data_IF_204768845314
#
_entry.id   IF_204768845314
#
_cell.length_a   1.000
_cell.length_b   1.000
_cell.length_c   1.000
_cell.angle_alpha   90.00
_cell.angle_beta   90.00
_cell.angle_gamma   90.00
#
_symmetry.space_group_name_H-M   'P 1'
#
loop_
_entity.id
_entity.type
_entity.pdbx_description
1 polymer ?
#
# COMPACT_ATOMS: atom_id res chain seq x y z
N UNK A 1 0.68 37.70 -9.82
CA UNK A 1 0.78 36.68 -8.21
C UNK A 1 -0.73 36.06 -8.70
N UNK A 2 -1.07 34.78 -8.88
CA UNK A 2 -2.45 34.57 -8.30
C UNK A 2 -2.97 34.97 -6.94
N UNK A 3 -3.75 36.04 -7.45
CA UNK A 3 -4.06 36.53 -5.39
C UNK A 3 -5.07 35.23 -5.08
N UNK A 4 -5.45 34.52 -5.27
CA UNK A 4 -5.98 32.97 -5.20
C UNK A 4 -5.58 31.78 -5.55
N UNK A 5 -5.62 30.93 -4.50
CA UNK A 5 -5.36 29.49 -4.37
C UNK A 5 -5.80 28.98 -3.00
N UNK A 6 -5.72 27.23 -3.79
CA UNK A 6 -5.77 26.43 -2.53
C UNK A 6 -4.85 24.98 -2.67
N UNK A 7 -4.13 24.81 -2.13
CA UNK A 7 -3.31 23.55 -1.98
C UNK A 7 -3.24 22.37 -0.41
N UNK A 8 -3.14 21.47 -1.16
CA UNK A 8 -3.48 20.46 -0.40
C UNK A 8 -2.64 19.03 -0.05
N UNK A 9 -1.86 18.51 0.85
CA UNK A 9 -1.46 17.37 0.98
C UNK A 9 -2.15 15.97 1.81
N UNK A 10 -2.26 14.77 1.26
CA UNK A 10 -2.60 13.83 2.29
C UNK A 10 -1.76 12.54 2.30
N UNK A 11 -1.80 12.02 3.07
CA UNK A 11 -0.84 10.97 3.34
C UNK A 11 -1.51 9.80 4.31
N UNK A 12 -1.50 8.44 3.93
CA UNK A 12 -2.55 7.43 4.30
C UNK A 12 -1.32 6.32 3.71
N UNK A 13 -1.05 5.64 5.50
CA UNK A 13 0.56 4.66 5.26
C UNK A 13 -0.48 3.63 4.19
N UNK A 14 -1.67 2.92 5.19
CA UNK A 14 -1.57 1.68 5.11
C UNK A 14 -3.59 2.11 4.89
N UNK A 15 -4.33 1.03 4.07
CA UNK A 15 -5.69 1.42 4.02
C UNK A 15 -5.91 -0.44 4.18
N UNK A 16 -6.53 -1.00 4.81
CA UNK A 16 -6.46 -2.69 4.79
C UNK A 16 -8.21 -3.17 5.24
N UNK A 17 -8.37 -3.50 4.46
CA UNK A 17 -10.11 -4.11 5.11
C UNK A 17 -9.65 -6.10 5.05
N UNK A 18 -10.63 -6.39 6.02
CA UNK A 18 -10.65 -7.72 6.31
C UNK A 18 -12.09 -8.29 5.96
N UNK A 19 -12.42 -9.75 5.58
CA UNK A 19 -13.58 -10.01 5.76
C UNK A 19 -13.52 -11.31 6.18
N UNK A 20 -14.46 -11.90 7.46
CA UNK A 20 -14.74 -13.28 7.75
C UNK A 20 -15.77 -13.45 7.67
N UNK A 21 -16.55 -14.80 6.82
CA UNK A 21 -17.67 -15.54 6.75
C UNK A 21 -18.02 -16.27 8.01
N UNK A 22 -17.38 -16.48 8.83
CA UNK A 22 -18.24 -17.42 9.97
C UNK A 22 -18.45 -16.25 10.86
N UNK A 23 -17.99 -14.99 11.06
CA UNK A 23 -18.81 -14.19 11.84
C UNK A 23 -20.42 -14.25 10.94
N UNK A 24 -20.98 -13.80 12.05
CA UNK A 24 -22.82 -13.97 11.81
C UNK A 24 -22.35 -12.33 11.25
N UNK A 25 -23.67 -11.93 10.32
CA UNK A 25 -23.82 -10.42 9.61
C UNK A 25 -22.04 -10.30 8.46
N UNK A 26 -21.20 -11.25 7.99
CA UNK A 26 -20.19 -10.97 7.22
C UNK A 26 -19.92 -9.16 7.59
N UNK A 27 -18.76 -9.49 8.70
CA UNK A 27 -18.28 -8.68 9.23
C UNK A 27 -17.03 -8.61 8.49
N UNK A 28 -17.37 -6.77 8.07
CA UNK A 28 -15.81 -6.03 7.51
C UNK A 28 -15.57 -5.00 8.37
N UNK A 29 -13.84 -5.18 8.33
CA UNK A 29 -12.82 -4.67 9.55
C UNK A 29 -12.22 -4.04 8.50
N UNK A 30 -12.23 -2.93 8.80
CA UNK A 30 -11.46 -1.53 8.09
C UNK A 30 -10.53 -0.59 8.92
N UNK A 31 -8.88 -1.08 9.04
CA UNK A 31 -7.92 -0.17 9.55
C UNK A 31 -7.25 0.68 8.54
N UNK A 32 -7.20 2.10 9.00
CA UNK A 32 -6.63 3.19 8.28
C UNK A 32 -5.48 3.66 9.08
N UNK A 33 -4.45 4.16 8.73
CA UNK A 33 -3.56 4.84 9.05
C UNK A 33 -1.86 4.19 9.46
N UNK A 34 -0.85 4.77 10.19
CA UNK A 34 -0.81 6.01 10.22
C UNK A 34 -1.57 7.69 9.11
N UNK A 35 -1.95 8.25 9.38
CA UNK A 35 -2.66 9.28 8.47
C UNK A 35 -1.84 10.80 8.92
N UNK A 36 -2.31 11.83 7.73
CA UNK A 36 -1.66 13.20 8.27
C UNK A 36 -2.06 14.20 6.91
N UNK A 37 -2.96 15.05 7.20
CA UNK A 37 -3.37 15.79 5.64
C UNK A 37 -2.85 16.92 6.27
N UNK A 38 -2.71 17.72 5.31
CA UNK A 38 -2.00 19.58 5.35
C UNK A 38 -2.83 20.37 4.00
N UNK A 39 -3.88 21.10 4.90
CA UNK A 39 -4.17 22.08 3.88
C UNK A 39 -3.83 23.36 4.09
N UNK A 40 -3.76 24.75 2.73
CA UNK A 40 -3.70 26.35 3.25
C UNK A 40 -4.13 26.74 1.83
N UNK A 41 -4.61 27.98 1.80
CA UNK A 41 -5.43 28.74 0.73
C UNK A 41 -5.19 30.10 1.11
N UNK A 42 -5.21 31.01 -0.22
CA UNK A 42 -5.21 32.31 0.17
C UNK A 42 -6.09 33.45 0.86
N UNK A 43 -7.02 32.39 1.15
CA UNK A 43 -8.25 33.05 2.37
C UNK A 43 -7.52 33.40 3.91
N UNK A 44 -6.39 32.88 4.34
CA UNK A 44 -5.73 32.39 5.21
C UNK A 44 -6.25 30.93 6.22
N UNK A 45 -7.29 29.88 5.13
CA UNK A 45 -7.35 29.04 5.58
C UNK A 45 -6.48 27.71 5.67
N UNK A 46 -5.67 27.84 7.06
CA UNK A 46 -4.49 26.68 6.86
C UNK A 46 -5.02 25.61 8.06
N UNK A 47 -4.49 24.30 7.47
CA UNK A 47 -5.63 22.91 8.56
C UNK A 47 -4.56 22.24 8.33
N UNK A 48 -3.85 21.71 9.40
CA UNK A 48 -2.92 20.50 9.55
C UNK A 48 -3.69 19.79 10.72
N UNK A 49 -3.84 18.05 9.65
CA UNK A 49 -4.08 16.95 11.02
C UNK A 49 -3.35 15.55 11.13
N UNK A 50 -3.39 14.91 11.90
CA UNK A 50 -2.33 13.94 11.94
C UNK A 50 -3.41 12.72 12.81
N UNK A 51 -3.81 11.95 12.68
CA UNK A 51 -4.73 10.58 12.99
C UNK A 51 -4.06 9.21 13.13
N UNK A 52 -4.25 8.85 14.31
CA UNK A 52 -4.15 7.52 14.00
C UNK A 52 -5.29 6.07 14.00
N UNK A 53 -5.21 5.26 13.60
CA UNK A 53 -5.79 4.57 12.69
C UNK A 53 -7.27 4.11 14.20
N UNK A 54 -8.46 4.44 13.85
CA UNK A 54 -9.73 4.26 14.67
C UNK A 54 -10.22 2.55 14.23
N UNK A 55 -10.03 1.77 15.15
CA UNK A 55 -10.34 0.69 14.80
C UNK A 55 -11.89 0.11 15.60
N UNK A 56 -12.33 1.27 15.24
CA UNK A 56 -13.75 0.89 15.83
C UNK A 56 -14.32 0.53 17.39
N UNK A 57 -15.29 0.81 17.65
CA UNK A 57 -16.23 0.66 19.13
C UNK A 57 -15.64 -1.07 19.67
N UNK A 58 -16.35 -1.78 19.10
CA UNK A 58 -15.91 -2.95 18.84
C UNK A 58 -14.70 -3.91 19.78
N UNK A 59 -13.21 -3.46 19.26
CA UNK A 59 -12.16 -3.80 19.61
C UNK A 59 -11.78 -3.51 21.25
N UNK A 60 -11.95 -2.39 21.79
CA UNK A 60 -12.14 -2.65 23.25
C UNK A 60 -12.46 -3.56 24.09
N UNK A 61 -13.89 -4.01 23.15
CA UNK A 61 -14.84 -4.93 24.24
C UNK A 61 -14.27 -6.25 24.02
N UNK A 62 -13.50 -6.83 22.90
CA UNK A 62 -13.34 -7.97 23.30
C UNK A 62 -12.22 -8.65 23.98
N UNK A 63 -12.01 -9.18 24.78
CA UNK A 63 -11.29 -9.79 25.93
C UNK A 63 -9.97 -10.44 25.01
N UNK A 64 -8.89 -10.00 26.02
CA UNK A 64 -7.59 -10.56 25.49
C UNK A 64 -7.09 -9.59 23.80
N UNK A 65 -7.71 -9.18 23.63
CA UNK A 65 -7.49 -8.67 21.94
C UNK A 65 -7.71 -6.94 21.55
N UNK A 66 -7.02 -6.47 22.35
CA UNK A 66 -6.67 -5.16 22.16
C UNK A 66 -5.39 -4.45 23.16
N UNK A 67 -4.29 -3.75 22.75
CA UNK A 67 -3.47 -3.51 22.80
C UNK A 67 -2.54 -3.55 24.59
N UNK A 68 -3.26 -3.69 25.36
CA UNK A 68 -3.14 -4.28 26.71
C UNK A 68 -2.78 -5.63 26.98
N UNK A 69 -3.21 -6.76 26.03
CA UNK A 69 -2.83 -7.86 26.21
C UNK A 69 -1.38 -8.33 25.06
N UNK A 70 -1.36 -7.23 24.04
CA UNK A 70 -0.81 -8.03 22.67
C UNK A 70 0.82 -6.99 22.68
N UNK A 71 0.44 -5.91 23.50
CA UNK A 71 1.67 -4.43 23.46
C UNK A 71 1.71 -4.72 25.48
N UNK A 72 0.97 -4.46 26.53
CA UNK A 72 0.96 -4.44 27.89
C UNK A 72 1.06 -2.79 27.54
N UNK A 73 -0.01 -2.59 26.40
CA UNK A 73 -0.02 -0.90 26.32
C UNK A 73 -1.57 -0.44 26.58
N UNK A 74 -2.13 0.60 27.26
CA UNK A 74 -3.50 0.55 27.28
C UNK A 74 -3.66 0.64 25.78
N UNK A 75 -5.09 1.13 25.63
CA UNK A 75 -5.48 1.77 24.11
C UNK A 75 -5.75 3.33 24.90
N UNK A 76 -5.32 4.13 23.18
CA UNK A 76 -5.55 5.77 23.49
C UNK A 76 -7.19 5.61 23.61
N UNK A 77 -7.16 6.57 24.55
CA UNK A 77 -8.90 7.63 24.18
C UNK A 77 -9.26 7.80 22.71
N UNK A 78 -10.63 7.63 22.43
CA UNK A 78 -10.29 7.89 20.44
C UNK A 78 -11.35 9.19 20.59
N UNK A 79 -11.49 10.02 19.69
CA UNK A 79 -10.62 9.76 18.74
C UNK A 79 -9.04 10.17 19.40
N UNK A 80 -8.32 9.42 18.32
CA UNK A 80 -6.66 9.97 18.94
C UNK A 80 -6.05 10.59 17.86
N UNK A 81 -6.12 12.03 17.80
CA UNK A 81 -5.38 13.41 17.01
C UNK A 81 -5.04 14.20 17.57
N UNK A 82 -3.96 14.75 16.32
CA UNK A 82 -3.58 15.73 16.65
C UNK A 82 -4.20 17.07 15.22
N UNK A 83 -4.19 17.96 15.70
CA UNK A 83 -5.18 19.27 15.00
C UNK A 83 -4.39 20.50 15.37
N UNK A 84 -4.51 21.32 14.09
CA UNK A 84 -4.01 22.70 14.24
C UNK A 84 -4.15 23.18 12.87
N UNK A 85 -5.30 24.57 13.24
CA UNK A 85 -5.66 25.49 12.49
C UNK A 85 -5.21 26.79 12.64
N UNK A 86 -5.03 27.79 11.71
CA UNK A 86 -4.71 28.97 11.13
C UNK A 86 -4.72 29.99 12.91
N UNK A 87 -3.27 30.11 13.25
CA UNK A 87 -3.62 31.08 14.55
C UNK A 87 -3.41 30.23 16.02
N UNK A 88 -3.22 28.88 15.58
CA UNK A 88 -3.34 28.11 16.70
C UNK A 88 -2.08 27.61 17.10
N UNK A 89 -1.82 27.22 18.37
CA UNK A 89 -0.32 26.81 18.56
C UNK A 89 -0.42 25.26 17.83
N UNK A 90 0.86 24.69 17.29
CA UNK A 90 0.98 23.42 17.27
C UNK A 90 0.79 22.22 18.44
N UNK A 91 0.25 21.33 17.90
CA UNK A 91 -0.32 20.42 18.36
C UNK A 91 0.50 19.34 18.49
N UNK A 92 1.18 18.79 19.76
CA UNK A 92 1.48 17.51 19.60
C UNK A 92 1.07 16.53 20.37
N UNK A 93 0.68 15.18 20.39
CA UNK A 93 -0.14 14.01 20.79
C UNK A 93 0.66 13.19 20.97
N UNK A 94 1.65 12.37 21.75
CA UNK A 94 2.57 11.41 22.14
C UNK A 94 1.32 10.25 23.31
N UNK A 95 1.64 9.07 22.92
CA UNK A 95 1.42 7.35 23.15
C UNK A 95 2.36 6.42 23.36
N UNK A 96 2.59 5.76 24.21
CA UNK A 96 3.88 4.86 23.96
C UNK A 96 3.76 4.22 22.36
N UNK A 97 4.88 4.23 21.54
CA UNK A 97 5.17 4.43 20.27
C UNK A 97 4.01 4.83 19.10
N UNK A 98 3.63 6.02 19.66
CA UNK A 98 2.65 6.89 18.81
C UNK A 98 3.05 8.29 19.25
N UNK A 99 3.50 8.80 17.94
CA UNK A 99 3.82 10.28 18.07
C UNK A 99 2.58 11.28 16.72
N UNK A 100 2.22 12.16 16.93
CA UNK A 100 1.09 12.61 16.35
C UNK A 100 1.54 14.08 16.45
N UNK A 101 1.42 15.24 15.39
CA UNK A 101 1.90 16.12 14.95
C UNK A 101 1.00 16.78 14.37
N UNK A 102 0.68 18.04 14.43
CA UNK A 102 0.01 19.04 13.81
C UNK A 102 0.51 20.12 13.82
N UNK A 103 1.23 21.56 12.89
CA UNK A 103 1.41 22.13 12.62
C UNK A 103 0.91 23.41 11.70
N UNK A 104 0.10 24.81 11.62
CA UNK A 104 -0.32 25.63 10.48
C UNK A 104 -0.09 27.15 11.16
N UNK A 105 1.16 26.89 9.82
CA UNK A 105 1.42 28.83 10.19
C UNK A 105 1.21 29.29 8.78
N UNK A 106 0.97 30.93 8.80
CA UNK A 106 0.89 31.55 7.30
C UNK A 106 1.90 31.55 6.08
N UNK A 107 2.68 30.49 6.17
CA UNK A 107 3.41 30.06 4.80
C UNK A 107 3.66 28.32 4.65
N UNK A 108 3.45 27.44 5.86
CA UNK A 108 3.71 25.48 6.26
C UNK A 108 2.36 25.40 6.90
N UNK A 109 2.18 24.42 6.51
CA UNK A 109 1.54 23.83 7.03
C UNK A 109 2.06 22.14 7.13
N UNK A 110 1.80 21.66 8.43
CA UNK A 110 2.30 20.25 8.47
C UNK A 110 1.53 19.17 9.58
N UNK A 111 1.50 18.14 8.59
CA UNK A 111 0.74 16.53 9.32
C UNK A 111 1.75 15.80 9.23
N UNK A 112 1.80 15.56 10.80
CA UNK A 112 2.31 13.90 10.61
C UNK A 112 2.33 13.05 11.95
N UNK A 113 2.00 11.68 11.40
CA UNK A 113 1.58 11.00 12.12
C UNK A 113 2.43 9.72 11.83
N UNK A 114 3.27 9.20 13.31
CA UNK A 114 4.43 8.35 13.24
C UNK A 114 3.89 7.38 14.47
N UNK A 115 3.92 6.09 13.81
CA UNK A 115 3.81 4.89 14.96
C UNK A 115 4.53 3.70 14.79
N UNK A 116 5.03 2.96 15.94
CA UNK A 116 6.14 1.89 16.46
C UNK A 116 7.27 3.17 16.90
N UNK A 117 8.85 2.83 16.56
CA UNK A 117 9.93 3.53 17.18
C UNK A 117 10.62 3.21 15.13
N UNK A 118 11.38 4.79 15.20
CA UNK A 118 11.91 4.96 14.07
C UNK A 118 13.18 4.36 14.14
N UNK A 119 13.55 3.81 12.64
CA UNK A 119 14.53 2.87 12.15
C UNK A 119 14.30 1.60 12.80
N UNK A 120 13.50 0.99 13.23
CA UNK A 120 13.35 -0.35 13.60
C UNK A 120 11.96 -0.66 13.05
N UNK A 121 10.92 -0.35 13.29
CA UNK A 121 9.66 -0.77 13.08
C UNK A 121 8.66 0.01 13.16
N UNK A 122 8.07 0.99 12.46
CA UNK A 122 7.33 1.96 12.41
C UNK A 122 6.78 2.07 11.20
N UNK A 123 5.63 2.93 10.93
CA UNK A 123 5.17 3.56 9.75
C UNK A 123 4.92 4.97 9.81
N UNK A 124 5.19 6.09 8.91
CA UNK A 124 5.41 7.72 9.41
C UNK A 124 4.33 7.85 7.81
N UNK A 125 3.39 8.78 8.17
CA UNK A 125 3.16 9.63 7.12
C UNK A 125 2.80 10.90 7.48
N UNK A 126 3.49 11.77 6.54
CA UNK A 126 3.33 13.20 6.68
C UNK A 126 2.66 13.72 5.86
N UNK A 127 1.97 14.87 5.69
CA UNK A 127 1.32 15.65 4.56
C UNK A 127 1.76 17.42 5.17
N UNK A 128 2.13 17.91 4.16
CA UNK A 128 2.95 19.29 3.88
C UNK A 128 2.32 20.18 3.04
N UNK A 129 2.38 21.32 3.07
CA UNK A 129 2.26 22.36 2.10
C UNK A 129 2.62 23.45 2.60
N UNK A 130 3.59 23.58 1.62
CA UNK A 130 4.65 25.58 1.78
C UNK A 130 4.34 26.39 0.78
N UNK A 131 4.64 27.51 1.19
CA UNK A 131 4.57 28.97 0.56
C UNK A 131 5.27 29.52 0.20
N UNK A 132 6.19 29.71 -0.97
CA UNK A 132 7.39 30.04 -0.89
C UNK A 132 7.27 31.67 -0.49
N UNK A 133 8.54 32.51 -0.39
CA UNK A 133 8.74 34.04 -0.11
C UNK A 133 8.05 34.66 -1.94
N UNK A 134 8.60 33.95 -3.02
CA UNK A 134 8.36 33.87 -3.82
C UNK A 134 6.66 34.51 -4.61
N UNK A 135 6.01 33.68 -3.68
CA UNK A 135 4.69 33.16 -3.97
C UNK A 135 4.37 31.55 -4.60
N UNK A 136 5.35 30.79 -4.83
CA UNK A 136 5.33 29.71 -5.31
C UNK A 136 4.71 28.38 -4.06
N UNK A 137 3.75 27.90 -4.37
CA UNK A 137 3.32 26.59 -3.52
C UNK A 137 4.10 25.54 -3.35
N UNK A 138 4.11 24.74 -2.74
CA UNK A 138 4.53 22.62 -2.67
C UNK A 138 3.53 22.24 -1.70
N UNK A 139 2.70 21.30 -2.51
CA UNK A 139 2.41 20.13 -1.44
C UNK A 139 3.15 19.10 -1.55
N UNK A 140 3.85 18.29 -0.45
CA UNK A 140 4.34 17.18 -0.57
C UNK A 140 3.66 16.25 0.04
N UNK A 141 3.60 14.90 0.03
CA UNK A 141 2.74 13.88 1.09
C UNK A 141 3.96 12.64 0.86
N UNK A 142 4.64 12.02 1.85
CA UNK A 142 5.29 10.90 2.55
C UNK A 142 4.53 10.35 3.22
N UNK A 143 4.97 8.84 2.67
CA UNK A 143 4.88 7.54 3.28
C UNK A 143 5.88 6.93 3.73
N UNK A 144 6.38 6.15 4.84
CA UNK A 144 7.53 5.71 4.68
C UNK A 144 7.32 4.38 6.06
N UNK A 145 7.19 2.69 5.54
CA UNK A 145 7.80 2.16 6.71
C UNK A 145 8.64 0.97 6.64
N UNK A 146 9.53 1.08 7.72
CA UNK A 146 10.76 -0.31 7.86
C UNK A 146 10.60 -1.33 7.51
N UNK A 147 9.39 -1.44 7.83
CA UNK A 147 9.13 -3.60 7.97
C UNK A 147 7.73 -3.96 8.02
N UNK A 148 6.84 -4.28 7.23
CA UNK A 148 5.06 -4.85 7.29
C UNK A 148 5.41 -6.24 6.97
N UNK A 149 4.57 -7.18 7.89
CA UNK A 149 4.49 -8.39 7.86
C UNK A 149 3.14 -8.68 7.89
N UNK A 150 2.94 -9.40 7.07
CA UNK A 150 1.18 -10.18 6.69
C UNK A 150 1.09 -11.40 7.02
N UNK A 151 1.25 -11.90 8.52
CA UNK A 151 0.96 -13.53 9.47
C UNK A 151 2.67 -13.67 8.86
N UNK A 152 2.56 -15.47 9.19
CA UNK A 152 4.15 -15.87 8.76
C UNK A 152 5.28 -15.82 7.35
N UNK A 153 4.32 -15.75 6.66
CA UNK A 153 4.57 -15.71 5.46
C UNK A 153 4.87 -15.19 3.95
N UNK A 154 4.51 -13.48 4.34
CA UNK A 154 5.03 -12.60 3.67
C UNK A 154 5.04 -11.66 4.28
N UNK A 155 6.70 -10.80 3.99
CA UNK A 155 6.69 -9.32 4.60
C UNK A 155 7.25 -8.29 3.34
N UNK A 156 6.81 -7.58 3.60
CA UNK A 156 7.63 -6.12 3.08
C UNK A 156 8.53 -5.40 4.08
N UNK A 157 9.84 -4.45 3.45
CA UNK A 157 10.91 -3.69 3.91
C UNK A 157 11.37 -2.90 3.46
N UNK A 158 11.46 -1.61 4.16
CA UNK A 158 12.05 -0.27 3.42
C UNK A 158 10.91 -0.06 2.52
N UNK A 159 9.46 -0.17 2.54
CA UNK A 159 8.19 0.94 2.01
C UNK A 159 8.66 2.32 1.92
N UNK A 160 8.30 2.81 0.84
CA UNK A 160 8.52 4.53 0.68
C UNK A 160 7.54 5.08 -0.56
N UNK A 161 6.82 6.09 -0.21
CA UNK A 161 5.46 6.62 -1.13
C UNK A 161 6.32 7.65 -1.09
N UNK A 162 5.75 8.56 -2.25
CA UNK A 162 6.22 10.05 -2.17
C UNK A 162 4.81 10.64 -3.47
N UNK A 163 4.57 11.59 -2.92
CA UNK A 163 4.21 12.38 -4.22
C UNK A 163 4.31 14.13 -3.98
N UNK A 164 4.73 14.87 -4.75
CA UNK A 164 4.86 16.17 -4.87
C UNK A 164 4.17 17.31 -6.01
N UNK A 165 3.62 18.19 -5.61
CA UNK A 165 3.02 18.96 -6.68
C UNK A 165 3.12 20.43 -6.55
N UNK A 166 4.19 20.91 -6.98
CA UNK A 166 4.95 22.25 -7.38
C UNK A 166 4.00 22.89 -8.07
N UNK A 167 4.03 24.40 -7.99
CA UNK A 167 3.73 25.40 -8.74
C UNK A 167 4.15 26.86 -8.52
N UNK A 168 5.23 27.22 -9.50
CA UNK A 168 5.81 28.45 -9.71
C UNK A 168 4.79 29.63 -9.33
N UNK A 169 5.72 30.92 -9.09
CA UNK A 169 4.95 32.12 -9.33
C UNK A 169 4.49 32.71 -10.13
N UNK A 170 5.03 31.63 -11.25
CA UNK A 170 4.68 32.32 -12.60
C UNK A 170 3.31 31.45 -13.23
N UNK A 171 2.89 30.70 -12.24
CA UNK A 171 1.58 29.31 -12.58
C UNK A 171 2.15 28.17 -12.69
N UNK A 172 2.87 27.86 -13.02
CA UNK A 172 3.70 26.77 -13.85
C UNK A 172 4.13 25.50 -12.64
N UNK A 173 2.57 24.63 -13.34
CA UNK A 173 2.61 23.37 -11.96
C UNK A 173 3.38 22.31 -12.47
N UNK A 174 4.14 21.47 -11.60
CA UNK A 174 4.80 20.19 -11.59
C UNK A 174 5.04 19.32 -11.25
N UNK A 175 4.03 18.29 -11.41
CA UNK A 175 3.79 16.57 -10.60
C UNK A 175 4.98 15.92 -10.41
N UNK A 176 5.37 15.29 -9.36
CA UNK A 176 5.94 14.21 -9.27
C UNK A 176 5.75 12.92 -8.47
N UNK A 177 6.25 11.67 -8.27
CA UNK A 177 5.52 10.47 -7.29
C UNK A 177 6.43 9.30 -7.80
N UNK A 178 6.95 9.00 -6.67
CA UNK A 178 7.54 7.42 -6.57
C UNK A 178 7.15 6.82 -5.47
N UNK A 179 7.36 5.08 -5.68
CA UNK A 179 7.07 4.10 -4.34
C UNK A 179 8.11 3.01 -4.85
N UNK A 180 9.10 3.02 -3.62
CA UNK A 180 9.85 1.54 -3.35
C UNK A 180 9.21 1.01 -1.91
N UNK A 181 9.94 0.09 -2.69
CA UNK A 181 9.94 -1.43 -1.34
C UNK A 181 11.26 -1.92 -1.64
N UNK A 182 12.48 -1.80 -1.13
CA UNK A 182 13.32 -2.11 -0.88
C UNK A 182 13.65 -3.91 -0.83
N UNK A 183 12.68 -4.66 -0.33
CA UNK A 183 12.74 -5.67 -0.10
C UNK A 183 10.93 -6.30 0.27
N UNK A 184 10.93 -7.38 -0.39
CA UNK A 184 9.47 -8.03 -0.49
C UNK A 184 10.01 -10.13 -0.27
N UNK A 185 9.68 -10.90 0.64
CA UNK A 185 9.83 -12.07 0.80
C UNK A 185 8.34 -13.09 1.44
N UNK A 186 8.63 -14.13 0.91
CA UNK A 186 7.78 -15.38 1.14
C UNK A 186 8.53 -16.13 1.24
N UNK A 187 8.70 -17.23 2.53
CA UNK A 187 9.73 -18.21 2.67
C UNK A 187 9.28 -19.20 1.68
N UNK A 188 10.00 -19.72 1.40
CA UNK A 188 10.30 -21.20 0.29
C UNK A 188 9.55 -20.45 -1.50
N UNK A 189 9.75 -18.46 -1.52
CA UNK A 189 9.67 -18.48 -2.90
C UNK A 189 10.97 -18.90 -3.61
N UNK A 190 10.13 -19.33 -5.17
CA UNK A 190 11.00 -19.60 -6.08
C UNK A 190 10.19 -18.89 -7.47
N UNK A 191 11.40 -18.20 -8.01
CA UNK A 191 11.53 -17.77 -9.26
C UNK A 191 12.17 -18.06 -10.31
N UNK A 192 11.50 -18.63 -11.13
CA UNK A 192 11.83 -18.52 -12.74
C UNK A 192 12.43 -17.97 -13.74
N UNK A 193 13.75 -17.06 -13.71
CA UNK A 193 14.02 -15.99 -14.96
C UNK A 193 13.67 -16.46 -15.98
N UNK A 194 12.78 -15.88 -16.82
CA UNK A 194 12.88 -15.98 -18.23
C UNK A 194 13.92 -16.07 -18.93
N UNK A 195 14.51 -16.91 -19.91
CA UNK A 195 15.96 -17.26 -20.43
C UNK A 195 15.90 -15.83 -21.04
N UNK A 196 15.25 -14.76 -21.63
CA UNK A 196 15.33 -13.60 -22.29
C UNK A 196 14.07 -12.78 -21.93
N UNK A 197 14.76 -11.32 -22.81
CA UNK A 197 13.41 -10.27 -22.47
C UNK A 197 12.51 -10.76 -23.50
N UNK A 198 10.78 -10.61 -22.97
CA UNK A 198 9.78 -10.65 -23.62
C UNK A 198 9.90 -10.06 -25.42
N UNK A 199 9.88 -11.11 -26.18
CA UNK A 199 9.92 -10.68 -27.53
C UNK A 199 8.88 -9.44 -28.32
N UNK A 200 7.73 -9.05 -27.65
CA UNK A 200 6.92 -8.23 -27.88
C UNK A 200 6.79 -7.23 -26.78
N UNK A 201 7.24 -5.93 -27.12
CA UNK A 201 6.97 -4.49 -26.49
C UNK A 201 5.80 -4.43 -26.86
N UNK A 202 4.36 -4.39 -25.73
CA UNK A 202 3.04 -3.73 -26.89
C UNK A 202 3.54 -2.09 -26.61
N UNK A 203 3.48 -1.53 -28.01
CA UNK A 203 3.41 0.07 -27.96
C UNK A 203 1.90 0.36 -27.46
N UNK A 204 2.36 1.24 -25.96
CA UNK A 204 1.13 1.83 -25.95
C UNK A 204 0.55 2.85 -26.83
N UNK A 205 -0.92 2.50 -26.78
CA UNK A 205 -2.09 2.95 -27.63
C UNK A 205 -2.03 4.05 -28.65
N UNK A 206 -3.06 3.45 -30.17
CA UNK A 206 -2.47 4.47 -30.60
C UNK A 206 -2.34 5.87 -30.65
N UNK A 207 -1.37 6.40 -31.04
CA UNK A 207 -1.45 8.30 -31.25
C UNK A 207 -2.68 8.30 -32.19
N UNK A 208 -3.78 9.01 -31.94
CA UNK A 208 -4.99 9.60 -32.88
C UNK A 208 -4.42 10.40 -33.75
N UNK A 209 -4.96 9.76 -35.01
CA UNK A 209 -4.00 10.50 -36.75
C UNK A 209 -3.31 9.65 -37.20
N UNK A 210 -2.63 8.44 -36.49
CA UNK A 210 -1.28 7.53 -36.74
C UNK A 210 -1.91 6.26 -36.90
N UNK A 211 -1.47 6.17 -38.10
CA UNK A 211 -1.92 4.36 -38.01
C UNK A 211 -1.10 3.68 -37.55
N UNK A 212 -1.77 2.38 -37.04
CA UNK A 212 -1.04 1.76 -36.17
C UNK A 212 0.16 1.02 -36.21
N UNK A 213 1.45 1.89 -35.62
CA UNK A 213 2.40 1.84 -35.69
C UNK A 213 2.67 -0.23 -36.04
N UNK A 214 3.52 -0.66 -36.87
CA UNK A 214 3.90 -1.99 -36.85
C UNK A 214 4.83 -2.59 -35.34
N UNK A 215 4.18 -3.72 -35.08
CA UNK A 215 4.50 -3.85 -33.77
C UNK A 215 6.00 -4.18 -33.95
N UNK A 216 6.96 -3.14 -33.01
CA UNK A 216 8.66 -3.72 -33.05
C UNK A 216 8.67 -4.33 -32.22
N UNK A 217 9.02 -5.61 -33.06
CA UNK A 217 9.83 -6.82 -32.05
C UNK A 217 11.68 -6.90 -32.42
N UNK A 218 12.22 -6.29 -30.53
CA UNK A 218 13.54 -6.31 -30.34
C UNK A 218 13.84 -7.60 -30.72
N UNK A 219 15.30 -7.80 -31.01
CA UNK A 219 15.71 -9.23 -31.09
C UNK A 219 15.57 -9.54 -29.83
N UNK A 220 15.36 -10.95 -28.88
CA UNK A 220 15.24 -11.64 -27.61
C UNK A 220 16.90 -10.71 -26.98
N UNK A 221 16.60 -10.21 -25.62
CA UNK A 221 18.52 -9.94 -25.32
C UNK A 221 18.58 -11.03 -24.21
N UNK A 222 18.94 -11.84 -23.91
CA UNK A 222 19.28 -13.08 -22.57
C UNK A 222 19.22 -11.87 -21.20
N UNK A 223 18.87 -12.84 -20.83
CA UNK A 223 19.03 -11.89 -19.00
C UNK A 223 20.14 -12.83 -18.77
N UNK A 224 21.07 -11.84 -17.58
CA UNK A 224 21.51 -12.81 -16.90
C UNK A 224 21.24 -13.52 -16.23
N UNK A 225 21.34 -14.62 -16.22
CA UNK A 225 20.54 -15.64 -15.50
C UNK A 225 19.67 -16.20 -15.71
N UNK A 226 19.04 -16.11 -17.15
CA UNK A 226 17.82 -16.36 -17.96
C UNK A 226 17.74 -18.12 -17.88
N UNK A 227 16.49 -18.46 -17.75
CA UNK A 227 16.22 -20.17 -17.83
C UNK A 227 16.91 -20.70 -16.14
N UNK A 228 17.35 -19.73 -14.74
CA UNK A 228 17.66 -20.28 -13.72
C UNK A 228 16.60 -20.01 -12.69
N UNK A 229 16.13 -20.84 -11.98
CA UNK A 229 15.50 -21.26 -10.75
C UNK A 229 16.32 -20.39 -9.97
N UNK A 230 15.83 -19.49 -9.09
CA UNK A 230 16.33 -18.74 -7.70
C UNK A 230 15.26 -18.81 -6.71
N UNK A 231 16.11 -19.71 -5.54
CA UNK A 231 15.38 -19.76 -4.40
C UNK A 231 15.71 -18.66 -3.03
N UNK A 232 14.39 -18.27 -2.96
CA UNK A 232 14.32 -17.33 -1.79
C UNK A 232 15.43 -15.86 -2.30
N UNK A 233 14.66 -15.37 -3.60
CA UNK A 233 15.26 -14.02 -4.24
C UNK A 233 15.13 -12.94 -3.37
N UNK A 234 15.90 -11.56 -3.06
CA UNK A 234 15.61 -10.62 -2.58
C UNK A 234 15.27 -9.84 -3.50
N UNK A 235 13.64 -9.49 -3.64
CA UNK A 235 12.60 -8.88 -4.65
C UNK A 235 12.72 -7.65 -3.95
N UNK A 236 12.70 -6.19 -4.64
CA UNK A 236 12.82 -5.21 -4.71
C UNK A 236 11.86 -4.56 -5.49
N UNK A 237 11.19 -3.52 -5.58
CA UNK A 237 9.99 -3.13 -6.30
C UNK A 237 10.57 -1.58 -6.53
N UNK A 238 10.71 -0.81 -7.78
CA UNK A 238 10.42 0.55 -8.24
C UNK A 238 9.29 1.24 -9.23
N UNK A 239 8.25 2.23 -8.83
CA UNK A 239 7.93 2.45 -10.32
C UNK A 239 7.36 1.59 -11.13
N UNK A 240 6.89 0.97 -10.59
CA UNK A 240 6.08 -0.42 -11.68
C UNK A 240 7.26 -1.52 -12.09
N UNK A 241 8.45 -1.47 -11.75
CA UNK A 241 9.47 -2.16 -11.90
C UNK A 241 9.81 -2.99 -10.85
N UNK A 242 10.12 -4.86 -10.58
CA UNK A 242 10.26 -5.05 -9.78
C UNK A 242 12.02 -5.91 -10.41
N UNK A 243 12.82 -5.81 -9.14
CA UNK A 243 14.20 -5.60 -8.80
C UNK A 243 14.44 -7.44 -8.41
N UNK A 244 15.51 -7.74 -9.03
CA UNK A 244 16.05 -9.20 -7.63
C UNK A 244 17.71 -8.93 -7.33
N UNK A 245 17.98 -8.72 -6.17
CA UNK A 245 19.34 -8.14 -5.32
C UNK A 245 20.08 -9.72 -5.78
N UNK A 246 21.25 -9.88 -6.63
CA UNK A 246 22.01 -11.17 -6.40
C UNK A 246 23.59 -10.28 -6.22
N UNK A 247 24.32 -11.61 -5.52
CA UNK A 247 25.43 -11.43 -4.97
C UNK A 247 26.67 -11.70 -6.36
N UNK A 248 27.51 -10.29 -6.62
CA UNK A 248 28.35 -10.11 -7.46
C UNK A 248 29.64 -9.81 -7.46
N UNK A 249 30.51 -10.52 -8.44
CA UNK A 249 32.28 -10.15 -7.41
C UNK A 249 32.64 -8.47 -7.28
N UNK A 250 32.63 -7.88 -6.26
CA UNK A 250 32.45 -6.64 -5.56
C UNK A 250 31.10 -6.19 -5.18
N UNK A 251 29.95 -6.53 -4.91
CA UNK A 251 29.18 -5.98 -4.39
C UNK A 251 27.54 -6.83 -4.50
N UNK A 252 26.45 -5.98 -4.73
CA UNK A 252 25.38 -6.54 -4.36
C UNK A 252 24.88 -5.43 -5.90
N UNK A 253 24.11 -6.18 -6.50
CA UNK A 253 23.66 -5.77 -8.22
C UNK A 253 22.19 -6.39 -8.37
N UNK A 254 21.38 -4.64 -8.44
CA UNK A 254 20.04 -5.30 -8.73
C UNK A 254 19.74 -5.23 -10.16
N UNK A 255 18.98 -6.31 -10.59
CA UNK A 255 18.54 -6.39 -11.55
C UNK A 255 17.18 -6.39 -12.13
N UNK A 256 16.25 -5.71 -12.79
CA UNK A 256 15.37 -5.71 -13.20
C UNK A 256 14.60 -6.80 -14.12
N UNK A 257 13.27 -7.93 -13.21
CA UNK A 257 12.82 -8.89 -13.58
C UNK A 257 11.30 -8.53 -13.76
N UNK A 258 11.20 -9.62 -15.28
CA UNK A 258 9.80 -9.46 -15.47
C UNK A 258 8.77 -9.62 -15.07
N UNK A 259 7.25 -8.79 -14.45
CA UNK A 259 6.94 -8.52 -13.30
C UNK A 259 5.70 -9.87 -13.05
N UNK A 260 5.36 -10.70 -14.95
CA UNK A 260 5.08 -11.97 -14.69
C UNK A 260 5.59 -12.83 -13.68
N UNK A 261 7.15 -13.05 -13.86
CA UNK A 261 7.41 -14.43 -13.21
C UNK A 261 7.57 -14.03 -11.65
N UNK A 262 7.64 -12.99 -11.10
CA UNK A 262 6.91 -12.34 -9.94
C UNK A 262 5.85 -12.27 -9.05
N UNK A 263 5.03 -12.01 -10.15
CA UNK A 263 3.57 -11.85 -9.71
C UNK A 263 2.81 -13.43 -9.96
N UNK A 264 3.52 -14.26 -10.37
CA UNK A 264 3.04 -15.53 -10.51
C UNK A 264 3.62 -16.28 -9.20
N UNK A 265 5.25 -15.81 -8.59
CA UNK A 265 5.43 -16.63 -7.94
C UNK A 265 5.06 -16.34 -6.35
N UNK A 266 4.85 -14.56 -6.10
CA UNK A 266 3.73 -14.46 -5.29
C UNK A 266 2.31 -15.04 -4.91
N UNK A 267 1.52 -15.13 -6.17
CA UNK A 267 0.44 -15.68 -6.27
C UNK A 267 0.79 -17.54 -5.74
N UNK A 268 1.45 -18.46 -5.99
CA UNK A 268 1.98 -19.29 -5.72
C UNK A 268 1.93 -19.32 -3.96
N UNK A 269 2.56 -18.39 -3.27
CA UNK A 269 2.61 -18.32 -2.26
C UNK A 269 1.92 -18.33 -1.39
N UNK A 270 0.57 -17.43 -2.14
CA UNK A 270 -0.13 -16.92 -1.49
C UNK A 270 -0.82 -15.65 -1.47
N UNK A 271 -0.29 -14.67 -1.65
CA UNK A 271 0.03 -13.06 -2.16
C UNK A 271 -0.53 -12.72 -3.60
N UNK A 272 -1.63 -11.89 -3.77
CA UNK A 272 -1.88 -11.66 -5.25
C UNK A 272 -0.89 -9.59 -4.61
N UNK A 273 -0.49 -9.56 -5.44
CA UNK A 273 0.24 -8.38 -5.89
C UNK A 273 -0.18 -7.36 -6.80
N UNK A 274 -0.63 -6.03 -6.69
CA UNK A 274 -0.88 -5.03 -7.58
C UNK A 274 -0.17 -3.54 -7.65
N UNK A 275 0.33 -3.26 -8.77
CA UNK A 275 0.27 -1.63 -8.45
C UNK A 275 -0.50 -1.10 -9.41
N UNK A 276 -0.84 0.26 -8.82
CA UNK A 276 -1.63 1.13 -9.29
C UNK A 276 -0.76 2.45 -9.79
N UNK A 277 -0.29 2.54 -10.82
CA UNK A 277 0.53 4.02 -11.27
C UNK A 277 -0.28 4.72 -11.03
N UNK A 278 0.94 6.37 -10.61
CA UNK A 278 0.38 7.56 -10.31
C UNK A 278 -0.55 8.31 -11.43
N UNK A 279 -1.39 9.05 -11.24
CA UNK A 279 -2.44 9.40 -11.48
C UNK A 279 -2.60 10.87 -11.50
N UNK A 280 -2.06 11.52 -12.74
CA UNK A 280 -2.38 13.23 -12.63
C UNK A 280 -3.55 13.29 -12.61
N UNK A 281 -3.87 14.68 -11.72
CA UNK A 281 -5.20 15.00 -11.52
C UNK A 281 -5.48 16.89 -12.59
N UNK A 282 -6.20 17.14 -12.34
CA UNK A 282 -6.12 18.24 -13.02
C UNK A 282 -5.63 19.95 -12.03
N UNK A 283 -5.47 19.18 -10.32
CA UNK A 283 -4.91 20.33 -9.44
C UNK A 283 -3.37 20.08 -9.00
N UNK A 284 -3.07 18.27 -9.14
CA UNK A 284 -1.81 17.67 -9.08
C UNK A 284 -2.08 16.44 -8.91
N UNK A 285 -2.05 15.50 -8.18
CA UNK A 285 -1.18 13.84 -8.18
C UNK A 285 -1.61 12.74 -7.30
N UNK A 286 -2.63 11.84 -8.00
CA UNK A 286 -2.93 10.99 -6.91
C UNK A 286 -1.08 9.92 -7.24
N UNK A 287 -1.06 9.54 -6.02
CA UNK A 287 0.66 8.80 -6.26
C UNK A 287 0.49 7.58 -5.94
N UNK A 288 1.26 6.67 -6.70
CA UNK A 288 1.09 5.00 -7.24
C UNK A 288 0.89 4.80 -5.23
N UNK A 289 -0.02 3.39 -5.98
CA UNK A 289 -0.23 2.61 -4.61
C UNK A 289 0.28 1.01 -4.82
N UNK A 290 0.47 0.40 -3.79
CA UNK A 290 0.68 -0.87 -4.42
C UNK A 290 -0.41 -1.91 -3.12
N UNK A 291 -0.74 -2.71 -3.74
CA UNK A 291 -1.64 -3.56 -3.17
C UNK A 291 -1.24 -5.48 -3.15
N UNK A 292 -1.92 -5.12 -1.57
CA UNK A 292 -2.01 -6.74 -1.49
C UNK A 292 -2.65 -7.34 -1.08
N UNK A 293 -3.32 -7.97 -2.22
CA UNK A 293 -4.31 -9.53 -1.25
C UNK A 293 -3.11 -10.80 -0.60
N UNK A 294 -4.27 -10.79 0.46
CA UNK A 294 -3.44 -11.96 1.02
C UNK A 294 -4.56 -12.64 1.82
N UNK A 295 -4.75 -14.71 2.04
CA UNK A 295 -5.28 -15.09 2.91
C UNK A 295 -4.73 -15.64 3.78
N UNK A 296 -5.07 -15.10 5.10
CA UNK A 296 -4.47 -15.61 6.13
C UNK A 296 -4.84 -16.98 6.85
N UNK A 297 -4.03 -17.85 7.34
CA UNK A 297 -4.45 -19.17 7.11
C UNK A 297 -5.43 -19.33 8.06
N UNK A 298 -6.71 -20.16 8.46
CA UNK A 298 -6.96 -20.60 9.32
C UNK A 298 -6.64 -20.30 10.83
N UNK A 299 -7.20 -19.85 11.84
CA UNK A 299 -6.45 -20.03 13.23
C UNK A 299 -7.28 -21.49 13.63
N UNK A 300 -6.19 -21.55 14.68
CA UNK A 300 -6.55 -23.10 15.70
C UNK A 300 -7.98 -23.04 15.71
N UNK A 301 -8.73 -24.15 16.13
CA UNK A 301 -10.02 -23.88 16.40
C UNK A 301 -10.50 -23.33 17.40
N UNK A 302 -11.03 -22.23 17.35
CA UNK A 302 -11.63 -21.60 18.48
C UNK A 302 -13.00 -21.28 17.94
N UNK A 303 -13.90 -20.68 19.23
CA UNK A 303 -15.43 -21.01 19.25
C UNK A 303 -15.96 -19.39 18.14
N UNK A 304 -15.10 -18.57 18.05
CA UNK A 304 -15.46 -17.27 17.47
C UNK A 304 -15.20 -17.19 16.15
N UNK A 305 -14.10 -17.74 15.68
CA UNK A 305 -13.63 -17.91 13.64
C UNK A 305 -13.08 -19.27 13.67
N UNK A 306 -13.45 -19.43 12.47
CA UNK A 306 -13.28 -20.73 11.45
C UNK A 306 -12.84 -20.12 10.54
N UNK A 307 -12.17 -20.42 9.72
CA UNK A 307 -11.68 -20.80 8.38
C UNK A 307 -10.55 -19.93 8.26
N UNK A 308 -9.67 -19.62 6.95
CA UNK A 308 -8.90 -18.54 6.50
C UNK A 308 -9.77 -17.25 6.20
N UNK A 309 -9.07 -16.35 6.57
CA UNK A 309 -9.40 -14.43 6.03
C UNK A 309 -8.65 -14.27 5.29
N UNK A 310 -9.66 -13.83 4.04
CA UNK A 310 -8.84 -12.82 2.68
C UNK A 310 -8.78 -11.18 3.53
N UNK A 311 -7.53 -11.01 3.35
CA UNK A 311 -7.36 -9.64 3.69
C UNK A 311 -6.63 -8.75 2.44
N UNK A 312 -7.07 -7.34 2.32
CA UNK A 312 -6.94 -6.68 1.19
C UNK A 312 -5.65 -5.42 1.80
N UNK A 313 -4.86 -5.34 1.33
CA UNK A 313 -4.40 -4.05 1.98
C UNK A 313 -4.19 -3.09 0.65
N UNK A 314 -3.79 -1.38 0.90
CA UNK A 314 -3.66 -0.71 -0.30
C UNK A 314 -2.30 0.13 0.36
N UNK A 315 -1.12 0.48 -0.24
CA UNK A 315 -0.10 0.54 0.79
C UNK A 315 0.05 1.98 -0.24
N UNK A 316 0.63 3.14 0.64
CA UNK A 316 0.98 4.24 -0.24
C UNK A 316 -0.01 4.65 -0.50
N UNK A 317 -1.13 5.26 -0.11
CA UNK A 317 -1.73 6.29 -0.43
C UNK A 317 -1.63 7.59 -0.01
N UNK A 318 -0.92 8.59 -1.23
CA UNK A 318 -0.39 9.86 -1.27
C UNK A 318 -0.79 10.67 -2.28
N UNK A 319 -1.44 11.89 -1.37
CA UNK A 319 -2.55 12.96 -2.82
C UNK A 319 -1.82 13.83 -2.67
N UNK A 320 -1.32 14.64 -3.61
CA UNK A 320 -1.01 16.29 -3.65
C UNK A 320 -1.85 17.25 -4.52
N UNK A 321 -1.82 18.32 -4.11
CA UNK A 321 -2.82 19.34 -5.40
C UNK A 321 -2.70 20.90 -4.78
N UNK A 322 -2.60 21.30 -6.13
CA UNK A 322 -2.33 23.10 -5.55
C UNK A 322 -3.59 23.40 -6.83
N UNK A 323 -4.49 24.29 -6.78
CA UNK A 323 -5.29 25.03 -7.33
C UNK A 323 -5.00 26.50 -7.39
N UNK A 324 -4.95 27.12 -8.91
CA UNK A 324 -4.87 28.62 -8.66
C UNK A 324 -6.01 29.49 -9.04
N UNK A 325 -7.30 28.67 -9.09
CA UNK A 325 -8.38 28.95 -8.80
C UNK A 325 -9.41 28.36 -7.27
N UNK A 326 -9.50 29.33 -6.56
CA UNK A 326 -10.00 28.72 -4.76
C UNK A 326 -11.63 28.21 -5.36
N UNK A 327 -12.53 28.33 -6.18
CA UNK A 327 -13.45 28.23 -6.27
C UNK A 327 -13.34 26.52 -6.89
N UNK A 328 -12.61 26.14 -7.16
CA UNK A 328 -12.51 24.49 -7.51
C UNK A 328 -11.30 24.02 -6.57
N UNK A 329 -12.34 22.85 -5.65
CA UNK A 329 -11.79 21.91 -4.63
C UNK A 329 -10.54 21.33 -5.56
N UNK A 330 -9.46 20.72 -4.62
CA UNK A 330 -7.76 20.30 -4.99
C UNK A 330 -8.92 19.10 -4.98
N UNK A 331 -8.51 18.36 -6.35
CA UNK A 331 -9.21 16.61 -6.88
C UNK A 331 -8.39 16.00 -6.41
N UNK A 332 -9.25 15.05 -6.21
CA UNK A 332 -8.78 14.03 -5.39
C UNK A 332 -8.81 13.88 -3.90
N UNK A 333 -8.70 14.75 -3.38
CA UNK A 333 -8.29 15.01 -1.92
C UNK A 333 -9.69 14.40 -1.27
N UNK A 334 -9.71 13.75 -0.33
CA UNK A 334 -10.71 13.44 0.62
C UNK A 334 -11.24 14.39 1.43
N UNK A 335 -12.73 14.72 0.51
CA UNK A 335 -13.32 16.18 1.28
C UNK A 335 -13.22 16.10 2.93
N UNK A 336 -12.65 17.01 3.77
CA UNK A 336 -12.44 17.36 5.04
C UNK A 336 -12.41 16.55 5.66
N UNK A 337 -12.00 15.48 6.02
CA UNK A 337 -12.11 14.66 7.44
C UNK A 337 -12.74 15.49 8.39
N UNK A 338 -13.95 14.78 8.83
CA UNK A 338 -14.58 15.36 9.64
C UNK A 338 -13.86 16.20 11.01
N UNK A 339 -13.98 17.79 10.88
CA UNK A 339 -13.46 18.00 12.50
C UNK A 339 -13.90 17.95 13.36
N UNK A 340 -13.29 16.90 14.29
CA UNK A 340 -12.96 16.59 15.65
C UNK A 340 -14.45 16.77 16.54
N UNK A 341 -15.78 16.56 15.51
CA UNK A 341 -16.91 17.14 16.34
C UNK A 341 -17.13 15.61 16.74
N UNK A 342 -17.08 15.42 17.79
CA UNK A 342 -17.72 14.22 18.93
C UNK A 342 -19.00 13.90 18.32
N UNK A 343 -19.46 13.32 17.18
CA UNK A 343 -20.67 12.28 17.38
C UNK A 343 -20.04 10.77 17.41
N UNK A 344 -20.27 10.28 18.75
CA UNK A 344 -20.35 8.97 18.94
C UNK A 344 -21.75 8.28 18.16
N UNK A 345 -21.54 7.18 17.89
CA UNK A 345 -22.57 6.19 18.06
C UNK A 345 -23.25 6.63 16.65
N UNK A 346 -23.25 6.51 15.94
CA UNK A 346 -24.17 6.17 14.52
C UNK A 346 -23.28 4.84 13.15
N UNK A 347 -24.23 3.79 13.55
CA UNK A 347 -23.68 2.86 12.63
C UNK A 347 -24.59 3.36 11.12
N UNK A 348 -23.84 2.83 10.49
CA UNK A 348 -24.41 3.04 9.24
C UNK A 348 -25.73 2.00 8.83
N UNK A 349 -26.90 2.49 8.80
CA UNK A 349 -28.10 2.10 9.14
C UNK A 349 -28.15 1.70 7.38
N UNK A 350 -27.93 0.44 7.06
CA UNK A 350 -28.70 -0.30 6.03
C UNK A 350 -29.82 0.80 4.74
N UNK A 351 -29.55 1.22 3.80
CA UNK A 351 -30.67 2.16 3.17
C UNK A 351 -31.28 0.69 2.95
N UNK A 352 -32.48 0.38 3.64
CA UNK A 352 -33.40 0.25 2.92
C UNK A 352 -34.46 0.12 1.70
N UNK A 353 -34.15 -0.63 0.75
CA UNK A 353 -35.30 -0.32 -0.39
C UNK A 353 -36.82 0.21 -0.13
N UNK A 354 -36.83 1.48 -0.64
CA UNK A 354 -38.10 2.03 -0.72
C UNK A 354 -39.01 2.75 -2.18
N UNK A 355 -39.75 2.14 -2.48
CA UNK A 355 -40.75 1.85 -3.97
C UNK A 355 -41.49 3.44 -3.99
N UNK A 356 -41.05 3.89 -5.52
CA UNK A 356 -41.60 4.61 -5.48
C UNK A 356 -42.48 4.53 -7.27
N UNK A 357 -43.15 3.55 -7.31
CA UNK A 357 -43.87 3.70 -8.19
C UNK A 357 -44.29 4.77 -9.25
N UNK A 358 -44.29 5.46 -10.59
CA UNK A 358 -45.06 6.54 -11.53
C UNK A 358 -44.70 6.85 -12.53
N UNK A 359 -45.08 6.15 -13.70
CA UNK A 359 -44.68 6.53 -15.38
C UNK A 359 -43.77 6.57 -15.97
N UNK A 360 -43.79 5.80 -17.09
CA UNK A 360 -44.34 5.56 -18.50
C UNK A 360 -43.84 5.99 -19.49
N UNK A 361 -43.43 5.17 -20.08
CA UNK A 361 -43.26 5.32 -22.36
C UNK A 361 -42.86 3.83 -22.32
N UNK A 362 -44.26 3.51 -23.03
CA UNK A 362 -44.15 2.39 -23.88
C UNK A 362 -43.38 3.01 -25.24
N UNK A 363 -42.33 2.19 -25.63
CA UNK A 363 -42.48 1.33 -27.17
C UNK A 363 -41.48 1.08 -28.11
N UNK A 364 -41.34 0.22 -28.35
CA UNK A 364 -40.57 -1.11 -29.78
C UNK A 364 -39.64 -0.95 -30.04
N UNK A 365 -38.62 -1.71 -29.95
CA UNK A 365 -38.38 -2.68 -30.69
C UNK A 365 -37.06 -3.03 -31.30
N UNK A 366 -36.78 -4.50 -31.89
CA UNK A 366 -35.71 -5.13 -32.07
C UNK A 366 -34.87 -5.43 -31.84
N UNK A 367 -34.84 -7.20 -31.96
CA UNK A 367 -33.83 -7.90 -31.28
C UNK A 367 -32.79 -8.13 -32.93
N UNK A 368 -31.91 -8.70 -33.16
CA UNK A 368 -31.79 -9.82 -33.29
C UNK A 368 -30.72 -11.11 -32.35
N UNK A 369 -30.66 -12.08 -32.95
CA UNK A 369 -30.07 -13.25 -32.70
C UNK A 369 -28.37 -13.02 -33.05
N UNK A 370 -27.58 -14.17 -31.85
CA UNK A 370 -26.36 -14.24 -32.62
C UNK A 370 -25.34 -14.89 -31.62
N UNK A 371 -25.51 -16.24 -31.20
CA UNK A 371 -24.57 -16.63 -30.58
C UNK A 371 -23.41 -16.75 -31.60
N UNK A 372 -22.06 -16.51 -31.01
CA UNK A 372 -20.75 -16.85 -31.55
C UNK A 372 -19.80 -17.51 -30.69
N UNK A 373 -20.04 -18.75 -31.48
CA UNK A 373 -18.85 -19.59 -31.00
C UNK A 373 -17.46 -19.13 -30.40
N UNK A 374 -16.91 -19.38 -29.54
CA UNK A 374 -14.93 -19.03 -29.98
C UNK A 374 -14.65 -20.86 -30.08
N UNK A 375 -13.53 -20.62 -31.22
CA UNK A 375 -13.04 -21.32 -31.73
C UNK A 375 -11.56 -21.76 -30.80
N UNK A 376 -11.93 -23.40 -30.66
CA UNK A 376 -10.84 -24.44 -29.89
C UNK A 376 -9.27 -24.05 -30.52
N UNK A 377 -8.20 -24.21 -29.72
CA UNK A 377 -7.09 -24.17 -29.81
C UNK A 377 -6.55 -26.40 -29.48
N UNK A 378 -6.46 -26.62 -30.78
CA UNK A 378 -6.31 -27.74 -30.46
C UNK A 378 -5.11 -27.91 -30.51
N UNK A 379 -4.81 -29.36 -30.19
CA UNK A 379 -3.31 -29.81 -29.31
C UNK A 379 -2.50 -30.40 -30.89
N UNK A 380 -1.38 -29.98 -30.33
CA UNK A 380 -0.73 -31.07 -31.01
C UNK A 380 0.78 -30.73 -30.36
N UNK A 381 2.06 -31.61 -30.40
CA UNK A 381 2.06 -33.02 -30.03
C UNK A 381 3.26 -33.37 -29.82
N UNK A 382 3.79 -34.27 -28.85
CA UNK A 382 5.05 -34.83 -28.54
C UNK A 382 5.96 -35.26 -29.35
N UNK A 383 7.46 -34.66 -29.70
CA UNK A 383 8.02 -35.10 -30.34
C UNK A 383 9.38 -34.97 -29.24
N UNK A 384 10.27 -36.45 -29.02
CA UNK A 384 11.84 -36.43 -28.99
C UNK A 384 12.58 -35.46 -28.10
N UNK A 385 12.94 -36.63 -27.10
CA UNK A 385 14.48 -36.65 -26.55
C UNK A 385 15.26 -36.68 -27.70
N UNK A 386 16.61 -35.91 -27.70
CA UNK A 386 17.81 -35.33 -27.92
C UNK A 386 19.13 -35.87 -26.68
N UNK A 387 19.63 -36.76 -26.30
CA UNK A 387 20.97 -36.25 -25.80
C UNK A 387 22.41 -35.57 -26.61
N UNK A 388 22.41 -34.69 -25.98
CA UNK A 388 23.71 -34.09 -25.89
C UNK A 388 24.39 -33.30 -24.69
N UNK A 389 25.50 -33.72 -24.15
CA UNK A 389 26.69 -33.19 -23.62
C UNK A 389 26.36 -31.82 -22.81
N UNK A 390 26.69 -32.32 -21.44
CA UNK A 390 27.81 -31.83 -20.91
C UNK A 390 28.10 -30.45 -20.79
N UNK A 391 27.41 -29.57 -19.87
CA UNK A 391 28.06 -28.39 -19.09
C UNK A 391 27.74 -28.34 -17.64
N UNK A 392 28.32 -27.71 -16.74
CA UNK A 392 28.47 -28.49 -15.10
C UNK A 392 27.37 -27.08 -14.71
N UNK A 393 26.01 -28.41 -14.69
CA UNK A 393 25.08 -27.35 -13.96
C UNK A 393 25.57 -27.23 -12.25
N UNK A 394 26.04 -25.61 -12.24
CA UNK A 394 26.29 -25.46 -10.79
C UNK A 394 25.11 -24.83 -9.74
N UNK A 395 25.05 -25.57 -9.03
CA UNK A 395 23.27 -25.05 -8.47
C UNK A 395 23.98 -24.60 -7.56
N UNK A 396 23.87 -23.04 -7.43
CA UNK A 396 23.93 -22.39 -6.77
C UNK A 396 23.48 -22.24 -5.05
N UNK A 397 23.74 -23.25 -4.32
CA UNK A 397 23.02 -22.93 -3.07
C UNK A 397 23.85 -21.99 -2.11
N UNK A 398 22.31 -21.31 -1.84
CA UNK A 398 22.97 -19.98 -0.82
C UNK A 398 22.93 -20.82 0.01
N UNK A 399 24.33 -20.79 1.08
CA UNK A 399 24.36 -21.27 2.50
C UNK A 399 23.09 -20.67 3.55
N UNK A 400 21.97 -21.72 4.30
CA UNK A 400 21.37 -21.95 4.94
C UNK A 400 21.92 -21.01 6.08
N UNK A 401 21.84 -19.80 6.61
CA UNK A 401 21.93 -19.79 8.08
C UNK A 401 21.01 -19.34 8.46
N UNK A 402 20.17 -20.24 9.11
CA UNK A 402 18.74 -20.64 9.90
C UNK A 402 18.95 -21.65 10.84
N UNK A 403 19.56 -21.35 12.20
CA UNK A 403 19.56 -22.00 13.40
C UNK A 403 19.26 -21.01 14.55
N UNK A 404 17.66 -20.88 14.96
CA UNK A 404 17.40 -20.96 16.26
C UNK A 404 15.68 -20.50 16.11
N UNK A 405 15.18 -21.65 15.48
CA UNK A 405 13.24 -21.22 15.53
C UNK A 405 13.14 -22.06 16.85
N UNK A 406 12.46 -21.91 17.82
CA UNK A 406 11.62 -22.47 18.74
C UNK A 406 10.50 -22.58 18.68
N UNK A 407 9.57 -23.75 19.12
CA UNK A 407 8.29 -24.37 19.27
C UNK A 407 7.73 -23.14 19.30
N UNK A 408 6.54 -22.60 18.41
CA UNK A 408 6.14 -21.27 18.68
C UNK A 408 4.88 -22.13 19.70
N UNK A 409 4.54 -21.30 20.75
CA UNK A 409 3.25 -21.83 21.54
C UNK A 409 1.86 -21.11 20.73
N UNK A 410 0.80 -21.99 20.93
CA UNK A 410 -0.55 -21.52 20.45
C UNK A 410 -0.82 -20.19 20.76
N UNK A 411 -0.87 -19.78 21.32
CA UNK A 411 -0.99 -18.17 22.29
C UNK A 411 0.01 -17.24 21.31
N UNK A 412 1.07 -17.44 20.84
CA UNK A 412 1.51 -16.08 20.30
C UNK A 412 0.84 -16.08 18.45
N UNK A 413 0.52 -17.62 17.65
CA UNK A 413 -0.33 -17.85 16.73
C UNK A 413 -1.83 -16.64 17.09
N UNK A 414 -2.13 -16.85 18.10
CA UNK A 414 -3.60 -15.66 18.31
C UNK A 414 -3.22 -14.38 18.50
N UNK A 415 -2.03 -14.00 19.24
CA UNK A 415 -1.49 -12.74 19.18
C UNK A 415 -1.07 -12.11 17.86
N UNK A 416 -0.45 -13.03 17.25
CA UNK A 416 -0.19 -12.70 15.73
C UNK A 416 -1.23 -11.99 14.72
N UNK A 417 -2.43 -13.20 14.64
CA UNK A 417 -3.36 -12.87 13.99
C UNK A 417 -4.15 -11.18 14.27
N UNK A 418 -4.04 -10.74 15.80
CA UNK A 418 -4.65 -9.72 16.26
C UNK A 418 -3.78 -8.56 15.97
N UNK A 419 -2.38 -8.61 15.88
CA UNK A 419 -1.45 -7.90 15.18
C UNK A 419 -1.68 -7.65 14.14
N UNK A 420 -2.76 -8.84 12.83
CA UNK A 420 -2.82 -8.79 11.67
C UNK A 420 -3.63 -7.63 11.38
N UNK A 421 -5.04 -7.36 12.17
CA UNK A 421 -5.87 -6.48 12.51
C UNK A 421 -5.19 -5.37 12.43
N UNK A 422 -3.44 -4.73 13.62
CA UNK A 422 -3.18 -3.81 13.90
C UNK A 422 -1.67 -3.88 12.90
N UNK A 423 -1.77 -4.43 11.69
CA UNK A 423 -0.86 -5.02 11.19
C UNK A 423 0.53 -4.05 10.85
N UNK A 424 0.06 -2.45 10.63
CA UNK A 424 1.17 -0.80 10.62
C UNK A 424 1.62 -0.65 11.81
N UNK A 425 1.57 -1.82 13.05
CA UNK A 425 2.60 -1.46 13.94
C UNK A 425 2.80 -2.31 14.56
N UNK A 426 3.46 -3.41 14.68
CA UNK A 426 3.71 -4.53 15.39
C UNK A 426 5.21 -5.48 14.76
N UNK A 427 6.54 -4.50 14.96
CA UNK A 427 7.74 -5.30 14.45
C UNK A 427 8.93 -4.87 15.79
N UNK A 428 8.28 -4.60 16.98
CA UNK A 428 9.11 -4.40 18.18
C UNK A 428 9.54 -5.33 19.25
N UNK A 429 8.52 -6.60 18.88
CA UNK A 429 8.49 -7.47 20.31
C UNK A 429 9.05 -8.65 20.25
N UNK A 430 10.16 -9.24 19.70
CA UNK A 430 11.15 -10.76 19.98
C UNK A 430 12.83 -10.13 20.56
N UNK A 431 13.10 -8.56 20.97
CA UNK A 431 14.42 -8.42 21.12
C UNK A 431 13.93 -8.32 22.58
N UNK A 432 13.39 -8.44 24.29
CA UNK A 432 13.27 -8.29 25.45
C UNK A 432 12.60 -9.70 25.90
N UNK A 433 13.10 -10.54 25.51
CA UNK A 433 12.68 -11.58 26.35
C UNK A 433 14.03 -12.88 26.41
N UNK A 434 15.10 -12.35 25.84
CA UNK A 434 16.01 -13.16 25.48
C UNK A 434 17.66 -12.96 26.49
N UNK A 435 17.45 -11.51 27.29
CA UNK A 435 18.45 -11.14 27.79
C UNK A 435 18.98 -10.74 29.15
N UNK A 436 18.61 -11.71 30.11
CA UNK A 436 19.44 -12.26 31.26
C UNK A 436 19.60 -13.51 31.53
N UNK A 437 20.60 -14.34 31.75
CA UNK A 437 20.61 -15.18 32.23
C UNK A 437 22.43 -15.41 31.81
N UNK A 438 23.34 -15.10 32.97
CA UNK A 438 24.25 -15.38 33.37
C UNK A 438 25.49 -14.73 32.18
N UNK A 439 26.19 -13.69 33.32
CA UNK A 439 27.31 -13.85 34.26
C UNK A 439 26.93 -12.79 35.43
#
# INVERSE_FOLDING_TARGET
>A
MADSYAAAASANAIDGTFTNQSLPLAFVGQGVGPEADATLDSLGTASANAYFPYIGPIAPGLPGIFLGALFGLPAPEYPFGASATAGSKPANVSYPGITLHAESGAGSVVGSATVGNDGVSGATSVARVDQTVDGGLSATADVAFNALKFGSNFSLTGFQSHAETVVSAAGKRVTSSSLSIARMTIPGLRITIPPATPGNVPIPVPVPGFGQLPVFQPPPVPFPFGGQTIDAPDIGFVDGTFTITLPFAGGKQAYAVPADAVLDAFRAGGANLSYQPAVQTKTGITGASFNVDYTVPALPPNPYFTGAVPTSFTLGGVTTGVSLDPSTAVDGMPADLPTGGAAAGGLPSSAGTDNVLGAGVDSAGVLPSGVGEVPGVAGSAAAAQTDQSGLPTATLRLAADARDARPIDGLDVYLLLIAVAAVGVFSATIVRLTGVKQL
#
